data_IF_195505835276
#
_entry.id   IF_195505835276
#
_cell.length_a   1.000
_cell.length_b   1.000
_cell.length_c   1.000
_cell.angle_alpha   90.00
_cell.angle_beta   90.00
_cell.angle_gamma   90.00
#
_symmetry.space_group_name_H-M   'P 1'
#
loop_
_entity.id
_entity.type
_entity.pdbx_description
1 polymer ?
#
# COMPACT_ATOMS: atom_id res chain seq x y z
N UNK A 1 -35.51 12.56 25.94
CA UNK A 1 -35.63 12.33 24.06
C UNK A 1 -34.14 12.02 24.07
N UNK A 2 -33.81 10.68 23.49
CA UNK A 2 -32.62 10.23 23.06
C UNK A 2 -32.37 11.28 21.48
N UNK A 3 -30.89 12.03 21.67
CA UNK A 3 -31.22 12.53 20.30
C UNK A 3 -30.55 11.59 19.08
N UNK A 4 -30.85 11.40 18.23
CA UNK A 4 -30.72 11.01 17.13
C UNK A 4 -29.21 10.65 16.70
N UNK A 5 -28.64 9.48 15.98
CA UNK A 5 -27.50 9.51 15.96
C UNK A 5 -27.03 10.29 14.38
N UNK A 6 -28.09 10.73 13.76
CA UNK A 6 -27.95 11.51 12.98
C UNK A 6 -27.92 13.23 13.29
N UNK A 7 -28.41 13.63 14.51
CA UNK A 7 -28.39 14.91 15.44
C UNK A 7 -26.93 15.29 16.51
N UNK A 8 -26.49 13.97 16.33
CA UNK A 8 -24.92 13.82 17.12
C UNK A 8 -24.12 13.51 15.98
N UNK A 9 -24.45 12.94 14.70
CA UNK A 9 -23.37 13.60 13.75
C UNK A 9 -23.20 14.93 13.34
N UNK A 10 -24.69 15.66 13.13
CA UNK A 10 -24.42 16.85 12.51
C UNK A 10 -23.89 17.93 13.79
N UNK A 11 -24.19 17.38 14.79
CA UNK A 11 -23.62 18.58 15.97
C UNK A 11 -22.14 18.32 15.90
N UNK A 12 -20.85 17.49 15.58
CA UNK A 12 -19.81 17.37 15.71
C UNK A 12 -18.96 16.68 14.17
N UNK A 13 -19.53 16.85 12.89
CA UNK A 13 -18.97 17.49 11.77
C UNK A 13 -18.18 18.34 11.73
N UNK A 14 -16.81 18.78 11.42
CA UNK A 14 -16.51 20.05 10.56
C UNK A 14 -16.56 20.08 9.36
N UNK A 15 -18.06 20.88 8.74
CA UNK A 15 -18.37 20.84 7.32
C UNK A 15 -17.24 21.93 6.85
N UNK A 16 -16.83 21.60 5.38
CA UNK A 16 -16.20 22.17 4.58
C UNK A 16 -16.92 22.52 3.10
N UNK A 17 -16.54 22.99 1.92
CA UNK A 17 -16.93 22.92 0.51
C UNK A 17 -16.89 21.82 -0.56
N UNK A 18 -15.57 22.35 -0.41
CA UNK A 18 -14.22 21.53 -1.13
C UNK A 18 -12.84 21.36 -0.54
N UNK A 19 -12.35 20.31 -0.89
CA UNK A 19 -10.60 20.20 -0.31
C UNK A 19 -10.00 21.40 -1.70
N UNK A 20 -10.52 21.62 -2.61
CA UNK A 20 -9.78 22.57 -3.44
C UNK A 20 -9.81 24.36 -2.74
N UNK A 21 -10.95 24.68 -2.38
CA UNK A 21 -11.51 25.71 -1.97
C UNK A 21 -11.01 26.42 -0.19
N UNK A 22 -10.90 25.02 0.22
CA UNK A 22 -10.95 25.00 1.93
C UNK A 22 -9.71 24.04 2.30
N UNK A 23 -8.87 23.90 1.63
CA UNK A 23 -7.18 23.06 2.00
C UNK A 23 -6.33 23.33 2.85
N UNK A 24 -6.40 24.62 3.32
CA UNK A 24 -5.75 24.81 4.92
C UNK A 24 -6.51 24.84 5.63
N UNK A 25 -8.10 24.87 5.67
CA UNK A 25 -8.88 24.69 6.72
C UNK A 25 -8.86 23.15 7.16
N UNK A 26 -9.25 22.27 6.29
CA UNK A 26 -9.03 21.24 5.85
C UNK A 26 -8.08 20.30 6.89
N UNK A 27 -7.22 20.30 6.30
CA UNK A 27 -5.72 19.95 6.80
C UNK A 27 -5.32 20.23 8.16
N UNK A 28 -5.61 21.61 8.73
CA UNK A 28 -5.71 22.05 9.67
C UNK A 28 -6.97 21.08 11.12
N UNK A 29 -7.47 20.42 10.79
CA UNK A 29 -7.88 19.74 11.56
C UNK A 29 -7.61 18.39 11.84
N UNK A 30 -6.52 17.90 11.07
CA UNK A 30 -5.22 16.43 11.34
C UNK A 30 -4.29 17.06 12.41
N UNK A 31 -4.26 18.54 12.23
CA UNK A 31 -2.62 19.33 13.18
C UNK A 31 -2.91 18.07 14.67
N UNK A 32 -3.80 18.02 15.30
CA UNK A 32 -3.94 17.21 16.38
C UNK A 32 -3.63 15.43 16.68
N UNK A 33 -3.07 14.80 15.23
CA UNK A 33 -2.83 13.59 14.52
C UNK A 33 -1.23 13.92 14.93
N UNK A 34 -0.41 15.28 14.38
CA UNK A 34 1.08 14.92 14.13
C UNK A 34 1.87 13.98 14.67
N UNK A 35 1.73 14.01 15.91
CA UNK A 35 2.30 13.12 16.97
C UNK A 35 2.32 11.38 16.90
N UNK A 36 1.26 11.00 15.68
CA UNK A 36 1.14 9.44 15.72
C UNK A 36 2.32 9.40 14.66
N UNK A 37 2.48 7.91 15.02
CA UNK A 37 4.01 7.13 14.16
C UNK A 37 3.48 7.01 12.86
N UNK A 38 2.02 6.23 12.98
CA UNK A 38 1.73 5.56 11.68
C UNK A 38 0.19 6.25 11.75
N UNK A 39 -0.25 7.09 10.33
CA UNK A 39 -1.15 7.76 9.71
C UNK A 39 -1.77 6.79 8.82
N UNK A 40 -2.98 6.37 8.98
CA UNK A 40 -3.67 5.20 8.03
C UNK A 40 -4.95 6.04 7.19
N UNK A 41 -4.94 6.17 5.73
CA UNK A 41 -5.54 7.26 5.17
C UNK A 41 -6.29 6.16 4.11
N UNK A 42 -7.24 5.92 4.38
CA UNK A 42 -8.27 4.81 3.51
C UNK A 42 -9.35 5.28 2.48
N UNK A 43 -8.97 4.85 1.22
CA UNK A 43 -10.24 5.25 0.24
C UNK A 43 -11.52 4.06 0.23
N UNK A 44 -12.84 4.79 0.01
CA UNK A 44 -14.07 4.22 0.02
C UNK A 44 -13.98 3.13 -1.24
N UNK A 45 -13.31 3.63 -2.88
CA UNK A 45 -13.05 3.03 -3.04
C UNK A 45 -12.02 3.79 -4.07
N UNK A 46 -10.97 2.76 -4.62
CA UNK A 46 -10.09 3.46 -5.79
C UNK A 46 -10.58 3.85 -6.87
N UNK A 47 -11.30 4.59 -7.15
CA UNK A 47 -11.78 5.13 -8.65
C UNK A 47 -12.28 6.64 -7.73
N UNK A 48 -12.42 7.26 -6.99
CA UNK A 48 -12.64 8.19 -6.87
C UNK A 48 -11.79 9.58 -6.51
N UNK A 49 -11.96 10.60 -7.44
CA UNK A 49 -11.18 11.69 -7.54
C UNK A 49 -10.76 12.10 -6.15
N UNK A 50 -11.86 12.89 -5.24
CA UNK A 50 -11.80 13.11 -4.06
C UNK A 50 -10.89 12.78 -2.93
N UNK A 51 -11.36 11.43 -3.16
CA UNK A 51 -10.38 10.57 -2.10
C UNK A 51 -8.63 10.43 -2.51
N UNK A 52 -8.53 10.92 -3.41
CA UNK A 52 -6.73 10.94 -3.65
C UNK A 52 -6.54 12.19 -3.91
N UNK A 53 -7.42 13.35 -3.72
CA UNK A 53 -7.42 14.81 -3.47
C UNK A 53 -7.27 15.17 -1.60
N UNK A 54 -7.84 14.55 -1.37
CA UNK A 54 -7.69 14.82 0.47
C UNK A 54 -6.57 14.17 0.63
N UNK A 55 -6.25 12.30 0.18
CA UNK A 55 -5.10 11.78 0.73
C UNK A 55 -4.08 12.53 0.73
N UNK A 56 -3.61 13.22 -0.53
CA UNK A 56 -2.51 14.20 -0.83
C UNK A 56 -2.82 15.39 -0.02
N UNK A 57 -3.67 16.19 -0.37
CA UNK A 57 -3.17 17.28 0.87
C UNK A 57 -3.11 16.75 2.03
N UNK A 58 -3.89 16.07 3.12
CA UNK A 58 -3.25 15.67 3.99
C UNK A 58 -2.25 15.41 4.34
N UNK A 59 -1.46 14.40 3.21
CA UNK A 59 -0.20 13.77 3.11
C UNK A 59 1.04 14.88 3.29
N UNK A 60 0.63 16.25 2.47
CA UNK A 60 1.41 17.28 2.11
C UNK A 60 1.62 18.02 3.78
N UNK A 61 0.52 18.15 3.94
CA UNK A 61 0.65 19.13 5.20
C UNK A 61 0.92 18.04 6.53
N UNK A 62 1.03 17.29 6.11
CA UNK A 62 1.79 16.12 7.70
C UNK A 62 3.19 16.25 7.30
N UNK A 63 3.73 16.17 5.74
CA UNK A 63 5.00 16.38 5.82
C UNK A 63 5.69 17.63 6.18
N UNK A 64 5.22 18.38 5.22
CA UNK A 64 5.79 20.00 5.89
C UNK A 64 5.72 20.08 7.63
N UNK A 65 4.14 20.07 8.20
CA UNK A 65 4.28 20.59 9.43
C UNK A 65 4.40 19.57 10.53
N UNK A 66 4.80 18.35 10.32
CA UNK A 66 4.83 16.87 11.81
C UNK A 66 5.75 16.51 11.21
N UNK A 67 6.63 15.80 10.54
CA UNK A 67 7.69 15.02 9.85
C UNK A 67 7.15 13.87 9.91
N UNK A 68 6.26 13.89 8.75
CA UNK A 68 6.27 12.61 8.51
C UNK A 68 7.35 12.28 6.90
N UNK A 69 7.95 10.83 6.73
CA UNK A 69 8.93 10.82 5.94
C UNK A 69 8.94 9.75 4.89
N UNK A 70 7.86 9.03 5.34
CA UNK A 70 7.39 8.05 4.67
C UNK A 70 6.39 7.86 4.24
N UNK A 71 5.63 7.81 3.08
CA UNK A 71 4.64 7.56 2.69
C UNK A 71 4.40 6.41 1.75
N UNK A 72 3.96 5.34 2.48
CA UNK A 72 3.47 4.10 1.90
C UNK A 72 2.16 4.20 0.89
N UNK A 73 1.65 2.91 0.18
CA UNK A 73 0.87 2.78 -0.25
C UNK A 73 0.22 1.33 -1.09
N UNK A 74 -0.99 0.96 -0.93
CA UNK A 74 -1.38 -0.23 -1.29
C UNK A 74 -0.72 -0.28 -3.13
N UNK A 75 0.26 -0.70 -2.89
CA UNK A 75 1.02 -1.35 -4.71
C UNK A 75 2.36 -2.00 -3.89
N UNK A 76 2.40 -2.67 -5.53
CA UNK A 76 3.56 -3.43 -5.35
C UNK A 76 5.48 -2.36 -5.28
N UNK A 77 6.37 -3.25 -4.34
CA UNK A 77 7.43 -2.62 -4.08
C UNK A 77 8.56 -1.96 -5.27
N UNK A 78 8.51 -3.32 -5.79
CA UNK A 78 9.49 -2.29 -7.25
C UNK A 78 8.79 -0.88 -8.12
N UNK A 79 7.41 -1.05 -8.04
CA UNK A 79 7.00 0.00 -9.04
C UNK A 79 6.80 1.23 -8.47
N UNK A 80 6.21 1.30 -6.65
CA UNK A 80 6.58 2.17 -5.94
C UNK A 80 7.91 2.91 -5.81
N UNK A 81 9.16 2.07 -5.72
CA UNK A 81 10.49 2.37 -5.92
C UNK A 81 11.04 3.34 -7.13
N UNK A 82 10.18 2.84 -8.20
CA UNK A 82 10.51 3.79 -9.73
C UNK A 82 10.32 5.07 -9.68
N UNK A 83 9.25 5.22 -8.75
CA UNK A 83 8.54 7.12 -8.12
C UNK A 83 9.58 7.38 -7.02
N UNK A 84 10.09 6.24 -6.05
CA UNK A 84 10.72 6.65 -4.49
C UNK A 84 12.06 7.60 -5.42
N UNK A 85 12.91 6.83 -6.00
CA UNK A 85 13.49 7.47 -6.81
C UNK A 85 13.66 8.76 -7.64
N UNK A 86 12.27 8.69 -8.37
CA UNK A 86 12.28 10.15 -8.65
C UNK A 86 11.71 11.56 -7.76
N UNK A 87 10.87 10.78 -6.97
CA UNK A 87 10.63 12.07 -5.37
C UNK A 87 12.10 12.37 -5.06
N UNK A 88 13.01 11.43 -4.23
CA UNK A 88 14.20 11.21 -3.45
C UNK A 88 15.26 11.87 -4.64
N UNK A 89 15.01 12.28 -6.04
CA UNK A 89 16.31 12.49 -6.98
C UNK A 89 17.52 11.49 -6.75
N UNK A 90 17.29 9.91 -6.37
CA UNK A 90 18.40 9.18 -5.90
C UNK A 90 19.18 8.33 -7.24
N UNK A 91 20.03 9.12 -7.32
CA UNK A 91 20.87 7.98 -8.49
C UNK A 91 20.79 6.19 -7.93
N UNK A 92 20.72 5.77 -8.67
CA UNK A 92 21.25 3.74 -8.40
C UNK A 92 20.94 3.22 -9.90
N UNK A 93 20.60 2.10 -9.67
CA UNK A 93 20.72 1.06 -11.10
C UNK A 93 19.04 0.67 -11.42
N UNK A 94 18.10 1.21 -10.68
CA UNK A 94 16.87 1.46 -10.79
C UNK A 94 16.72 2.58 -11.81
N UNK A 95 15.76 2.87 -12.70
CA UNK A 95 15.36 3.99 -13.52
C UNK A 95 14.13 4.55 -12.73
N UNK A 96 14.33 5.75 -12.05
CA UNK A 96 13.52 7.08 -11.94
C UNK A 96 12.64 7.36 -12.76
N UNK A 97 11.27 6.88 -12.81
CA UNK A 97 10.08 7.50 -13.57
C UNK A 97 8.86 7.66 -12.93
N UNK A 98 8.05 8.67 -13.41
CA UNK A 98 6.87 9.24 -13.30
C UNK A 98 5.95 9.08 -14.96
N UNK A 99 6.40 8.48 -15.79
CA UNK A 99 6.30 9.13 -17.34
C UNK A 99 5.33 8.07 -17.74
N UNK A 100 4.26 8.88 -18.95
CA UNK A 100 3.18 8.37 -19.52
C UNK A 100 3.54 6.99 -19.70
N UNK A 101 2.74 6.06 -20.75
CA UNK A 101 3.01 5.10 -20.82
C UNK A 101 3.23 4.89 -22.02
N UNK A 102 3.22 5.97 -23.21
CA UNK A 102 3.46 6.20 -24.13
C UNK A 102 5.35 6.25 -24.00
N UNK A 103 5.31 7.28 -23.30
CA UNK A 103 7.15 7.32 -22.89
C UNK A 103 7.75 6.36 -22.64
N UNK A 104 7.10 5.14 -21.91
CA UNK A 104 7.17 4.03 -21.32
C UNK A 104 7.82 3.08 -22.73
N UNK A 105 6.82 3.06 -23.65
CA UNK A 105 6.65 2.38 -24.49
C UNK A 105 7.80 2.78 -25.67
N UNK A 106 7.84 3.97 -25.71
CA UNK A 106 8.65 4.34 -26.48
C UNK A 106 10.59 4.12 -26.12
N UNK A 107 10.76 3.95 -24.74
CA UNK A 107 11.99 3.61 -24.25
C UNK A 107 11.88 1.75 -24.36
N UNK A 108 10.70 0.78 -24.71
CA UNK A 108 10.41 -0.35 -24.95
C UNK A 108 10.89 -0.71 -23.59
N UNK A 109 10.31 -0.18 -22.35
CA UNK A 109 10.01 -0.50 -21.40
C UNK A 109 8.61 -0.67 -20.52
N UNK A 110 8.23 -1.43 -19.44
CA UNK A 110 7.03 -1.67 -18.96
C UNK A 110 6.74 -0.03 -18.13
N UNK A 111 5.26 0.42 -17.80
CA UNK A 111 5.68 1.58 -16.80
C UNK A 111 4.84 1.07 -15.57
N UNK A 112 5.15 1.62 -14.59
CA UNK A 112 4.56 1.36 -12.91
C UNK A 112 3.20 1.19 -12.80
N UNK A 113 2.96 0.68 -12.22
CA UNK A 113 1.43 0.51 -11.95
C UNK A 113 0.43 -0.02 -13.13
N UNK A 114 0.88 -0.68 -13.64
CA UNK A 114 -0.27 -1.51 -14.83
C UNK A 114 -0.42 -3.15 -14.17
N UNK A 115 -0.21 -3.60 -13.02
CA UNK A 115 -0.70 -5.22 -12.46
C UNK A 115 -2.07 -4.54 -11.49
N UNK A 116 -1.85 -3.21 -10.89
CA UNK A 116 -3.18 -2.49 -10.67
C UNK A 116 -4.24 -2.14 -11.33
N UNK A 117 -5.66 -1.84 -11.77
CA UNK A 117 -6.62 -1.14 -12.20
C UNK A 117 -5.71 0.15 -12.41
N UNK A 118 -5.61 0.64 -13.99
CA UNK A 118 -4.73 1.76 -13.64
C UNK A 118 -5.07 2.73 -13.28
N UNK A 119 -6.50 2.94 -13.20
CA UNK A 119 -7.03 4.74 -12.68
C UNK A 119 -6.89 4.14 -11.07
N UNK A 120 -6.01 3.38 -10.16
CA UNK A 120 -5.90 3.21 -8.87
C UNK A 120 -4.47 4.15 -8.56
N UNK A 121 -3.43 4.15 -9.52
CA UNK A 121 -2.39 4.75 -8.94
C UNK A 121 -2.28 5.58 -10.28
N UNK A 122 -2.33 5.16 -11.57
CA UNK A 122 -2.14 6.22 -13.06
C UNK A 122 -3.00 7.42 -13.01
N UNK A 123 -3.79 8.33 -11.83
CA UNK A 123 -4.24 9.09 -11.69
C UNK A 123 -3.51 10.46 -12.05
N UNK A 124 -4.42 11.68 -12.19
CA UNK A 124 -3.77 13.04 -11.81
C UNK A 124 -3.20 13.27 -11.05
N UNK A 125 -4.30 12.78 -9.18
CA UNK A 125 -3.96 13.36 -8.49
C UNK A 125 -2.47 12.81 -7.62
N UNK A 126 -2.87 11.10 -7.72
CA UNK A 126 -1.27 10.50 -7.46
C UNK A 126 -0.46 11.53 -8.78
N UNK A 127 -0.06 12.06 -9.51
CA UNK A 127 0.77 12.42 -9.94
C UNK A 127 1.02 13.80 -9.98
N UNK A 128 0.14 14.41 -9.83
CA UNK A 128 0.21 15.50 -8.99
C UNK A 128 1.07 15.89 -7.36
N UNK A 129 0.43 14.76 -6.95
CA UNK A 129 1.08 14.78 -5.58
C UNK A 129 2.51 13.97 -5.66
N UNK A 130 3.16 13.46 -6.60
CA UNK A 130 4.33 12.66 -6.92
C UNK A 130 5.32 14.45 -7.46
N UNK A 131 4.87 14.83 -8.25
CA UNK A 131 5.48 16.11 -8.89
C UNK A 131 5.51 17.68 -7.59
N UNK A 132 4.85 17.36 -6.83
CA UNK A 132 4.80 17.96 -5.42
C UNK A 132 5.93 16.93 -4.25
N UNK A 133 5.71 16.26 -4.15
CA UNK A 133 7.34 15.38 -3.61
C UNK A 133 8.35 15.49 -3.82
N UNK A 134 8.69 15.67 -5.30
CA UNK A 134 10.26 15.78 -5.51
C UNK A 134 10.46 17.01 -5.89
N UNK A 135 9.34 18.17 -6.24
CA UNK A 135 9.79 19.57 -5.47
C UNK A 135 9.97 20.00 -4.36
N UNK A 136 9.29 19.29 -3.20
CA UNK A 136 9.79 19.72 -2.04
C UNK A 136 11.51 18.67 -1.65
N UNK A 137 10.99 17.52 -1.80
CA UNK A 137 12.78 16.99 -1.75
C UNK A 137 13.53 17.47 -2.26
N UNK A 138 13.41 18.58 -3.49
CA UNK A 138 14.64 19.26 -4.18
C UNK A 138 15.97 19.86 -3.32
N UNK A 139 15.30 20.17 -2.26
CA UNK A 139 16.66 20.90 -1.23
C UNK A 139 16.74 20.13 0.04
N UNK A 140 16.48 19.32 0.16
CA UNK A 140 16.19 17.52 0.68
C UNK A 140 17.56 16.84 0.94
N UNK A 141 18.52 16.36 1.83
CA UNK A 141 19.48 14.97 1.49
C UNK A 141 17.90 13.89 1.86
N UNK A 142 18.75 13.19 1.10
CA UNK A 142 17.91 11.98 1.04
C UNK A 142 17.82 11.02 2.11
N UNK A 143 17.96 11.25 3.21
CA UNK A 143 17.84 10.90 4.48
C UNK A 143 16.40 11.30 5.27
N UNK A 144 16.52 13.06 4.79
CA UNK A 144 15.27 13.75 5.35
C UNK A 144 14.02 14.06 4.44
N UNK A 145 15.01 13.55 3.00
CA UNK A 145 13.59 13.93 1.72
C UNK A 145 13.06 12.21 2.22
N UNK A 146 11.22 13.06 1.94
CA UNK A 146 10.27 11.65 1.88
C UNK A 146 9.90 11.00 0.48
N UNK A 147 10.11 9.67 1.35
CA UNK A 147 10.14 8.02 0.35
C UNK A 147 8.92 8.32 0.04
N UNK A 148 9.18 7.32 -0.97
CA UNK A 148 7.40 6.79 -1.74
C UNK A 148 7.61 5.46 -1.79
N UNK A 149 6.65 4.32 -0.83
CA UNK A 149 6.82 3.16 -0.81
C UNK A 149 5.49 2.41 -1.21
N UNK A 150 6.08 0.90 -2.01
CA UNK A 150 5.29 -0.09 -1.83
C UNK A 150 4.88 -0.99 -0.58
N UNK A 151 3.89 -1.24 -0.61
CA UNK A 151 3.44 -2.39 1.02
C UNK A 151 3.07 -4.28 0.19
N UNK A 152 2.74 -4.00 -1.05
CA UNK A 152 1.78 -5.12 -1.21
C UNK A 152 3.32 -5.92 -2.43
N UNK A 153 2.56 -7.06 -2.35
CA UNK A 153 3.24 -8.68 -2.84
C UNK A 153 2.98 -9.12 -3.96
N UNK A 154 1.92 -8.63 -5.02
CA UNK A 154 1.77 -9.59 -5.99
C UNK A 154 2.99 -9.17 -7.25
N UNK A 155 4.25 -8.22 -7.11
CA UNK A 155 5.28 -7.95 -7.77
C UNK A 155 5.81 -9.54 -7.48
N UNK A 156 5.45 -10.42 -7.62
CA UNK A 156 6.87 -11.68 -7.61
C UNK A 156 7.75 -11.95 -8.72
N UNK A 157 7.39 -11.68 -10.19
CA UNK A 157 8.14 -11.28 -11.32
C UNK A 157 8.99 -10.75 -11.35
N UNK A 158 8.45 -8.77 -10.78
CA UNK A 158 9.68 -7.78 -11.03
C UNK A 158 10.54 -7.73 -9.77
N UNK A 159 9.55 -8.10 -8.41
CA UNK A 159 10.96 -8.34 -7.23
C UNK A 159 12.11 -9.57 -7.66
N UNK A 160 11.75 -10.99 -8.00
CA UNK A 160 13.13 -11.50 -8.53
C UNK A 160 14.25 -10.72 -9.53
N UNK A 161 13.06 -10.23 -10.57
CA UNK A 161 13.86 -9.10 -11.24
C UNK A 161 15.03 -8.28 -10.20
N UNK A 162 14.64 -7.11 -9.40
CA UNK A 162 14.85 -6.38 -8.49
C UNK A 162 16.22 -7.24 -7.70
N UNK A 163 16.12 -8.32 -7.34
CA UNK A 163 16.97 -8.96 -6.34
C UNK A 163 18.29 -8.73 -7.37
N UNK A 164 17.87 -9.70 -8.60
CA UNK A 164 18.93 -10.37 -9.27
C UNK A 164 19.68 -9.05 -10.04
N UNK A 165 18.92 -7.90 -10.52
CA UNK A 165 19.67 -6.66 -10.59
C UNK A 165 20.43 -5.72 -9.53
N UNK A 166 20.29 -5.83 -7.88
CA UNK A 166 21.01 -5.11 -7.03
C UNK A 166 22.09 -6.18 -7.01
N UNK A 167 22.10 -7.86 -6.73
CA UNK A 167 23.09 -8.58 -6.91
C UNK A 167 24.05 -8.19 -7.77
N UNK A 168 23.89 -8.14 -9.19
CA UNK A 168 24.65 -8.37 -10.35
C UNK A 168 25.41 -6.71 -9.97
N UNK A 169 24.96 -5.24 -8.99
CA UNK A 169 25.83 -4.51 -8.93
C UNK A 169 26.73 -4.65 -7.40
N UNK A 170 26.12 -5.90 -7.06
CA UNK A 170 27.31 -5.51 -5.22
C UNK A 170 28.16 -7.36 -5.00
N UNK A 171 27.39 -7.92 -5.58
CA UNK A 171 28.19 -9.87 -6.05
C UNK A 171 27.25 -10.43 -6.94
N UNK A 172 28.60 -10.34 -8.33
CA UNK A 172 28.14 -11.21 -9.50
C UNK A 172 28.42 -12.27 -9.20
N UNK A 173 28.63 -13.34 -8.32
CA UNK A 173 28.48 -14.63 -7.84
C UNK A 173 27.13 -15.08 -7.38
N UNK A 174 26.70 -14.64 -6.65
CA UNK A 174 25.20 -14.45 -5.64
C UNK A 174 24.25 -14.13 -6.75
N UNK A 175 24.55 -13.35 -7.65
CA UNK A 175 23.83 -12.74 -8.66
C UNK A 175 23.53 -13.97 -9.63
N UNK A 176 24.46 -14.81 -9.78
CA UNK A 176 24.84 -16.12 -10.66
C UNK A 176 23.73 -17.02 -9.52
N UNK A 177 23.68 -17.16 -8.49
CA UNK A 177 23.38 -18.16 -7.36
C UNK A 177 21.47 -17.51 -8.07
N UNK A 178 21.24 -16.31 -7.66
CA UNK A 178 19.59 -15.93 -7.76
C UNK A 178 19.23 -16.07 -9.30
N UNK A 179 19.82 -16.23 -10.33
CA UNK A 179 20.00 -15.91 -11.47
C UNK A 179 19.10 -17.99 -11.87
N UNK A 180 19.89 -18.57 -11.05
CA UNK A 180 19.74 -20.48 -11.05
C UNK A 180 18.41 -20.17 -10.50
N UNK A 181 18.41 -20.10 -9.11
CA UNK A 181 17.32 -20.66 -7.82
C UNK A 181 16.00 -19.79 -8.58
N UNK A 182 15.97 -18.29 -9.18
CA UNK A 182 14.93 -17.83 -9.94
C UNK A 182 14.17 -18.43 -11.08
N UNK A 183 15.35 -18.79 -11.70
CA UNK A 183 15.20 -19.63 -13.15
C UNK A 183 13.70 -19.97 -13.71
N UNK A 184 13.45 -21.31 -12.26
CA UNK A 184 12.27 -22.06 -13.01
C UNK A 184 10.88 -21.08 -12.04
N UNK A 185 10.78 -20.24 -11.18
CA UNK A 185 9.63 -19.54 -10.65
C UNK A 185 9.57 -18.17 -11.61
N UNK A 186 10.47 -17.78 -12.13
CA UNK A 186 10.64 -16.41 -13.22
C UNK A 186 9.75 -17.29 -14.93
N UNK A 187 9.55 -18.72 -15.05
CA UNK A 187 8.43 -19.29 -15.82
C UNK A 187 7.20 -18.90 -15.09
N UNK A 188 6.78 -18.24 -14.44
CA UNK A 188 5.33 -17.80 -13.70
C UNK A 188 5.43 -16.38 -13.08
N UNK A 189 6.16 -15.23 -13.76
CA UNK A 189 6.38 -14.04 -13.54
C UNK A 189 5.47 -13.49 -14.07
N UNK A 190 4.93 -13.53 -15.25
CA UNK A 190 3.79 -13.24 -15.94
C UNK A 190 2.25 -13.35 -15.71
N UNK A 191 2.22 -14.26 -15.14
CA UNK A 191 0.82 -15.20 -14.54
C UNK A 191 1.23 -16.01 -12.91
N UNK A 192 1.16 -15.82 -12.27
CA UNK A 192 1.60 -16.02 -10.64
C UNK A 192 0.14 -17.36 -10.45
N UNK A 193 -0.69 -16.80 -11.19
CA UNK A 193 -1.92 -17.65 -10.72
C UNK A 193 -1.62 -18.76 -11.35
N UNK A 194 -1.32 -19.19 -12.78
CA UNK A 194 -0.71 -20.14 -12.57
C UNK A 194 -0.29 -21.15 -12.24
N UNK A 195 1.21 -20.38 -11.39
CA UNK A 195 1.72 -21.43 -10.33
C UNK A 195 1.01 -21.67 -9.56
N UNK A 196 -0.28 -20.90 -8.67
CA UNK A 196 -0.94 -21.27 -7.87
C UNK A 196 -1.68 -21.94 -8.39
N UNK A 197 -2.38 -22.42 -9.35
CA UNK A 197 -2.97 -23.45 -9.75
C UNK A 197 -2.24 -25.07 -9.62
N UNK A 198 -0.98 -24.88 -10.14
CA UNK A 198 -0.26 -25.97 -10.53
C UNK A 198 0.11 -26.72 -9.07
N UNK A 199 0.20 -25.65 -7.73
CA UNK A 199 0.62 -26.27 -6.75
C UNK A 199 -0.47 -27.14 -5.89
N UNK A 200 -1.46 -27.38 -6.78
CA UNK A 200 -2.93 -28.36 -6.29
C UNK A 200 -2.46 -29.60 -6.80
N UNK A 201 -1.49 -29.64 -7.40
CA UNK A 201 -0.57 -30.97 -7.59
C UNK A 201 -0.16 -31.56 -6.29
N UNK A 202 -0.25 -32.89 -6.29
CA UNK A 202 0.79 -33.36 -5.28
C UNK A 202 2.21 -33.51 -5.24
N UNK A 203 2.20 -33.59 -6.79
CA UNK A 203 3.31 -34.25 -7.17
C UNK A 203 4.28 -33.12 -7.42
N UNK A 204 4.12 -31.26 -7.21
CA UNK A 204 4.31 -30.33 -7.53
C UNK A 204 4.87 -29.59 -5.87
N UNK A 205 6.49 -29.70 -5.64
CA UNK A 205 6.76 -29.14 -4.50
C UNK A 205 6.96 -27.78 -3.76
N UNK A 206 6.85 -27.06 -5.14
CA UNK A 206 6.82 -25.47 -5.60
C UNK A 206 8.41 -25.31 -5.34
N UNK A 207 8.51 -23.86 -5.01
CA UNK A 207 10.03 -23.17 -5.16
C UNK A 207 10.72 -22.70 -4.10
N UNK A 208 9.47 -22.93 -3.13
CA UNK A 208 9.59 -22.27 -1.36
C UNK A 208 11.53 -22.54 -0.98
N UNK A 209 11.91 -23.44 -1.04
CA UNK A 209 13.49 -23.88 -0.20
C UNK A 209 14.29 -22.66 -0.92
N UNK A 210 13.90 -22.57 -2.47
CA UNK A 210 15.18 -21.87 -3.34
C UNK A 210 14.67 -20.65 -2.47
N UNK A 211 13.67 -20.08 -2.63
CA UNK A 211 13.61 -18.61 -2.62
C UNK A 211 13.63 -18.59 -1.06
N UNK A 212 12.97 -19.48 -0.31
CA UNK A 212 13.99 -19.22 1.31
C UNK A 212 15.54 -19.00 1.23
N UNK A 213 15.89 -19.50 0.26
CA UNK A 213 17.77 -20.21 0.54
C UNK A 213 18.23 -18.56 0.10
N UNK A 214 17.92 -18.25 -1.02
CA UNK A 214 17.72 -16.86 -1.41
C UNK A 214 17.97 -15.77 -0.45
N UNK A 215 16.52 -15.67 0.29
CA UNK A 215 16.33 -13.96 1.31
C UNK A 215 17.37 -14.69 2.43
N UNK A 216 17.83 -15.99 2.48
CA UNK A 216 18.90 -16.65 3.90
C UNK A 216 20.13 -15.88 3.56
N UNK A 217 20.86 -16.30 2.35
CA UNK A 217 22.09 -15.76 1.89
C UNK A 217 22.36 -14.66 1.95
N UNK A 218 20.99 -13.65 1.16
CA UNK A 218 20.86 -11.90 1.17
C UNK A 218 21.39 -11.60 2.73
N UNK A 219 20.38 -12.33 3.72
CA UNK A 219 20.75 -11.50 4.80
C UNK A 219 21.62 -12.22 5.69
N UNK A 220 22.61 -13.35 5.60
CA UNK A 220 23.58 -13.28 6.15
C UNK A 220 24.88 -12.44 5.78
N UNK A 221 24.76 -11.92 4.77
CA UNK A 221 25.60 -10.95 3.97
C UNK A 221 25.36 -9.89 4.36
N UNK A 222 24.47 -9.28 5.02
CA UNK A 222 23.82 -7.84 5.24
C UNK A 222 24.66 -6.59 5.40
N UNK A 223 25.76 -7.24 6.11
CA UNK A 223 26.96 -6.07 6.54
C UNK A 223 27.88 -6.02 5.59
N UNK A 224 28.01 -7.16 4.99
CA UNK A 224 28.83 -6.90 3.61
C UNK A 224 27.95 -5.56 2.49
N UNK A 225 26.88 -6.54 2.52
CA UNK A 225 25.83 -5.80 1.44
C UNK A 225 25.66 -4.39 1.52
N UNK A 226 25.06 -3.80 2.92
CA UNK A 226 24.54 -2.58 3.39
C UNK A 226 26.08 -1.52 3.36
N UNK A 227 27.27 -1.99 3.25
CA UNK A 227 28.40 -1.20 3.13
C UNK A 227 28.88 -0.95 1.57
N UNK A 228 28.54 -2.16 0.65
CA UNK A 228 29.13 -1.86 -0.44
C UNK A 228 28.57 -1.15 -1.42
N UNK A 229 27.74 -0.10 -0.91
CA UNK A 229 27.03 1.03 -1.66
C UNK A 229 26.54 2.67 -0.95
N UNK A 230 27.43 2.12 0.87
CA UNK A 230 27.42 2.97 1.58
C UNK A 230 26.07 3.80 2.12
N UNK A 231 24.96 3.63 1.26
CA UNK A 231 23.55 3.67 1.77
C UNK A 231 22.63 2.95 2.25
N UNK A 232 22.86 1.99 2.88
CA UNK A 232 21.80 1.20 3.67
C UNK A 232 20.51 0.82 2.56
N UNK A 233 20.38 1.45 1.78
CA UNK A 233 18.79 1.96 0.68
C UNK A 233 18.61 0.78 0.33
N UNK A 234 19.58 0.78 -1.02
CA UNK A 234 19.70 -0.55 -2.28
C UNK A 234 20.05 -1.48 -1.44
N UNK A 235 20.38 -2.04 -0.39
CA UNK A 235 20.15 -2.98 0.44
C UNK A 235 19.42 -3.41 0.83
N UNK A 236 18.24 -2.47 1.61
CA UNK A 236 17.16 -2.66 1.67
C UNK A 236 16.04 -2.80 0.95
N UNK A 237 16.15 -2.07 -0.07
CA UNK A 237 15.02 -2.77 -1.35
C UNK A 237 15.61 -3.77 -1.87
N UNK A 238 16.90 -4.64 -1.70
CA UNK A 238 16.72 -5.88 -2.14
C UNK A 238 16.75 -6.61 -1.46
N UNK A 239 16.68 -6.53 0.69
CA UNK A 239 16.51 -7.13 0.88
C UNK A 239 14.77 -7.72 1.05
N UNK A 240 13.70 -6.75 0.75
CA UNK A 240 12.68 -6.25 0.58
C UNK A 240 12.03 -6.65 -0.07
N UNK A 241 12.80 -6.67 -1.49
CA UNK A 241 12.13 -7.32 -2.96
C UNK A 241 12.09 -8.81 -2.54
N UNK A 242 13.61 -9.69 -2.08
CA UNK A 242 13.88 -10.68 -2.02
C UNK A 242 12.49 -11.53 -0.59
N UNK A 243 12.06 -10.45 0.30
CA UNK A 243 10.65 -11.10 1.36
C UNK A 243 9.51 -10.89 0.25
N UNK A 244 9.44 -9.85 -0.52
CA UNK A 244 8.25 -9.76 -1.68
C UNK A 244 7.95 -11.37 -2.10
N UNK A 245 9.42 -11.82 -2.70
CA UNK A 245 9.67 -13.01 -3.55
C UNK A 245 8.69 -14.75 -2.49
N UNK A 246 9.53 -14.34 -1.00
CA UNK A 246 9.14 -15.25 -0.52
C UNK A 246 7.59 -15.13 -0.29
N UNK A 247 7.08 -14.45 0.45
CA UNK A 247 5.87 -13.98 0.79
C UNK A 247 4.81 -13.85 -0.42
N UNK A 248 4.98 -13.83 -1.50
CA UNK A 248 4.60 -13.95 -3.02
C UNK A 248 4.07 -15.64 -3.19
N UNK A 249 5.27 -16.34 -2.73
CA UNK A 249 5.54 -17.79 -3.60
C UNK A 249 4.38 -18.14 -2.51
N UNK A 250 4.61 -17.93 -1.47
CA UNK A 250 3.52 -18.30 -0.27
C UNK A 250 1.81 -17.88 0.07
N UNK A 251 1.74 -16.50 -1.10
CA UNK A 251 0.67 -16.23 -0.85
C UNK A 251 -0.65 -16.87 -2.45
N UNK A 252 0.83 -17.32 -3.73
CA UNK A 252 -0.08 -17.67 -4.74
C UNK A 252 -0.29 -19.02 -4.75
N UNK A 253 0.20 -19.82 -3.93
CA UNK A 253 0.12 -21.22 -3.17
C UNK A 253 -0.92 -20.84 -2.46
N UNK A 254 -1.35 -20.24 -1.67
CA UNK A 254 -2.13 -20.51 -0.61
C UNK A 254 -3.82 -19.98 -1.37
N UNK A 255 -3.67 -19.28 -2.56
CA UNK A 255 -5.24 -19.04 -3.07
C UNK A 255 -5.89 -19.62 -3.74
N UNK A 256 -5.85 -20.93 -4.04
CA UNK A 256 -6.47 -22.32 -4.56
C UNK A 256 -6.65 -23.20 -3.37
N UNK A 257 -6.26 -22.78 -1.70
CA UNK A 257 -5.99 -23.43 -0.71
C UNK A 257 -6.88 -22.94 0.05
N UNK A 258 -7.40 -21.73 0.62
CA UNK A 258 -8.30 -21.30 1.44
C UNK A 258 -8.40 -19.53 0.88
N UNK A 259 -9.19 -19.01 1.38
CA UNK A 259 -9.64 -17.48 1.17
C UNK A 259 -8.99 -16.76 2.40
N UNK A 260 -9.79 -17.07 3.36
CA UNK A 260 -8.85 -15.83 4.85
C UNK A 260 -7.29 -16.12 5.00
N UNK A 261 -6.86 -16.91 4.71
CA UNK A 261 -5.42 -17.20 4.63
C UNK A 261 -4.96 -16.64 3.54
N UNK A 262 -5.03 -16.37 2.39
CA UNK A 262 -4.01 -15.38 1.88
C UNK A 262 -4.60 -13.84 1.94
N UNK A 263 -5.95 -13.63 2.53
CA UNK A 263 -6.06 -12.00 2.86
C UNK A 263 -4.93 -11.59 4.81
N UNK A 264 -5.12 -12.66 5.11
CA UNK A 264 -4.11 -12.79 6.13
C UNK A 264 -2.76 -12.88 5.91
N UNK A 265 -1.93 -13.29 5.01
CA UNK A 265 -0.91 -13.05 3.98
C UNK A 265 -0.46 -11.75 4.03
N UNK A 266 -1.47 -11.19 3.07
CA UNK A 266 -1.19 -10.44 2.17
C UNK A 266 -1.24 -9.02 3.95
N UNK A 267 -2.03 -8.75 4.33
CA UNK A 267 -1.91 -7.64 5.68
C UNK A 267 -1.09 -7.72 6.20
N UNK A 268 -0.64 -9.18 6.25
CA UNK A 268 0.58 -9.23 7.23
C UNK A 268 1.80 -8.88 6.44
N UNK A 269 2.06 -9.23 5.17
CA UNK A 269 3.10 -8.71 4.84
C UNK A 269 3.18 -6.91 4.75
N UNK A 270 2.21 -6.57 4.04
CA UNK A 270 1.69 -5.33 4.03
C UNK A 270 2.57 -4.48 5.74
N UNK A 271 2.04 -5.19 6.49
CA UNK A 271 2.67 -4.11 7.87
C UNK A 271 3.90 -5.00 8.42
N UNK A 272 4.21 -6.14 8.23
CA UNK A 272 5.72 -6.18 8.45
C UNK A 272 6.86 -5.43 7.13
N UNK A 273 6.12 -4.87 5.97
CA UNK A 273 7.04 -4.06 5.08
C UNK A 273 7.05 -3.04 5.68
N UNK A 274 5.59 -2.12 6.42
CA UNK A 274 5.84 -1.05 7.19
C UNK A 274 6.61 -1.33 8.30
N UNK A 275 6.52 -1.65 9.25
CA UNK A 275 7.55 -1.72 10.78
C UNK A 275 9.12 -1.56 9.95
N UNK A 276 9.56 -2.87 9.07
CA UNK A 276 10.63 -2.75 7.96
C UNK A 276 10.99 -1.17 8.05
N UNK A 277 10.03 -0.87 6.98
CA UNK A 277 10.30 0.86 6.59
C UNK A 277 10.52 1.70 7.58
N UNK A 278 9.48 1.87 8.49
CA UNK A 278 10.31 2.36 9.86
C UNK A 278 11.54 2.34 10.85
N UNK A 279 11.67 0.94 11.05
CA UNK A 279 13.40 0.22 11.01
C UNK A 279 14.47 0.91 10.50
N UNK A 280 14.35 1.41 9.09
CA UNK A 280 14.99 1.67 8.00
C UNK A 280 15.04 2.66 8.34
N UNK A 281 14.04 3.75 7.98
CA UNK A 281 14.34 5.17 8.15
C UNK A 281 14.28 5.52 9.36
N UNK A 282 14.36 4.75 10.54
CA UNK A 282 15.28 5.41 12.24
C UNK A 282 14.09 5.51 12.78
N UNK A 283 14.24 5.91 13.74
CA UNK A 283 13.77 5.97 15.27
C UNK A 283 12.27 7.24 15.39
N UNK A 284 13.20 8.01 14.30
CA UNK A 284 12.16 9.64 14.20
C UNK A 284 11.38 9.74 13.23
N UNK A 285 11.41 8.83 12.46
CA UNK A 285 10.24 8.20 11.22
C UNK A 285 8.88 8.26 11.18
N UNK A 286 8.34 8.72 10.45
CA UNK A 286 6.82 9.04 10.71
C UNK A 286 5.78 8.39 9.23
N UNK A 287 5.25 7.43 9.45
CA UNK A 287 4.89 6.76 8.24
C UNK A 287 3.02 7.46 8.05
N UNK A 288 2.78 7.59 6.74
CA UNK A 288 1.58 7.44 6.13
C UNK A 288 1.03 6.83 5.19
N UNK A 289 0.02 6.24 5.24
CA UNK A 289 -0.44 4.77 4.13
C UNK A 289 -1.65 4.98 4.07
N UNK A 290 -1.32 4.48 2.54
CA UNK A 290 -2.81 4.73 1.80
C UNK A 290 -3.17 3.71 1.19
N UNK A 291 -4.19 3.19 1.45
CA UNK A 291 -4.82 1.79 1.38
C UNK A 291 -6.53 2.10 1.60
N UNK A 292 -7.00 0.63 0.95
CA UNK A 292 -8.61 0.98 1.30
C UNK A 292 -8.70 0.73 2.71
N UNK A 293 -10.11 0.78 2.63
CA UNK A 293 -10.60 1.12 4.00
C UNK A 293 -10.85 -0.35 4.24
N UNK A 294 -10.75 -1.04 3.80
CA UNK A 294 -10.71 -2.49 4.52
C UNK A 294 -9.52 -3.08 5.75
N UNK A 295 -8.09 -2.98 4.53
CA UNK A 295 -6.51 -2.45 5.13
C UNK A 295 -6.75 -1.94 6.68
N UNK A 296 -7.02 -0.28 6.48
CA UNK A 296 -6.70 1.06 7.58
C UNK A 296 -7.56 0.57 8.43
N UNK A 297 -8.81 0.13 8.46
CA UNK A 297 -9.64 0.02 9.55
C UNK A 297 -9.13 -0.74 10.68
N UNK A 298 -9.55 -1.29 11.85
CA UNK A 298 -9.83 -2.08 12.91
C UNK A 298 -10.34 -3.70 12.78
N UNK A 299 -9.65 -4.31 11.89
CA UNK A 299 -10.42 -5.57 11.91
C UNK A 299 -11.85 -6.28 12.99
N UNK A 300 -11.06 -6.31 14.31
CA UNK A 300 -11.69 -6.75 15.37
C UNK A 300 -13.17 -6.02 15.25
N UNK A 301 -13.33 -4.81 15.11
CA UNK A 301 -14.73 -4.36 15.13
C UNK A 301 -15.11 -4.59 13.71
N UNK A 302 -14.85 -5.12 13.05
CA UNK A 302 -15.65 -5.19 11.45
C UNK A 302 -15.79 -7.20 10.98
N UNK A 303 -16.90 -7.38 10.46
CA UNK A 303 -17.16 -8.85 10.33
C UNK A 303 -15.59 -9.62 9.90
N UNK A 304 -15.18 -9.02 9.09
CA UNK A 304 -13.24 -9.26 9.32
C UNK A 304 -13.08 -10.35 10.26
N UNK A 305 -12.96 -9.97 11.31
CA UNK A 305 -12.56 -10.29 12.64
C UNK A 305 -13.52 -11.37 13.14
N UNK A 306 -14.53 -10.80 13.77
CA UNK A 306 -15.78 -11.37 14.15
C UNK A 306 -16.41 -12.73 13.37
N UNK A 307 -16.30 -12.87 12.13
CA UNK A 307 -16.98 -14.14 11.09
C UNK A 307 -15.86 -14.48 10.40
N UNK A 308 -15.00 -14.23 10.07
CA UNK A 308 -14.55 -14.68 8.79
C UNK A 308 -12.41 -14.81 9.34
N UNK A 309 -12.20 -14.54 10.44
CA UNK A 309 -10.80 -14.87 11.13
C UNK A 309 -9.64 -13.93 10.49
N UNK A 310 -10.20 -13.01 9.81
CA UNK A 310 -9.17 -11.96 9.10
C UNK A 310 -8.97 -10.84 9.42
N UNK A 311 -7.55 -10.49 9.63
CA UNK A 311 -7.09 -9.44 10.36
C UNK A 311 -7.17 -8.64 9.21
N UNK A 312 -6.08 -7.16 9.75
CA UNK A 312 -5.93 -6.22 8.66
C UNK A 312 -4.58 -5.17 8.68
N UNK A 313 -4.62 -4.91 8.32
CA UNK A 313 -3.11 -3.66 8.22
C UNK A 313 -2.98 -2.52 9.25
N UNK A 314 -4.71 -2.25 9.66
CA UNK A 314 -5.13 -1.13 11.11
C UNK A 314 -5.27 -1.48 12.21
N UNK A 315 -5.43 -2.89 12.18
CA UNK A 315 -5.90 -3.75 13.55
C UNK A 315 -4.04 -3.92 13.93
N UNK A 316 -2.92 -4.70 13.17
CA UNK A 316 -1.78 -4.71 13.30
C UNK A 316 -0.88 -3.31 13.86
N UNK A 317 -1.48 -2.02 13.15
CA UNK A 317 -0.76 -1.27 13.35
C UNK A 317 -1.08 -0.64 14.86
N UNK A 318 -2.07 -0.88 14.95
CA UNK A 318 -3.10 -0.49 16.44
C UNK A 318 -2.50 -1.80 17.70
N UNK A 319 -2.71 -2.53 17.07
CA UNK A 319 -1.91 -3.70 17.97
C UNK A 319 -0.12 -3.30 18.75
N UNK A 320 0.73 -2.99 17.28
CA UNK A 320 2.14 -2.75 17.56
C UNK A 320 2.59 -1.81 18.20
N UNK A 321 1.74 -0.08 17.61
CA UNK A 321 1.79 1.04 18.12
C UNK A 321 0.64 1.31 19.01
N UNK A 322 -0.32 0.97 19.26
CA UNK A 322 -1.53 1.37 20.50
C UNK A 322 -2.04 3.17 19.57
N UNK A 323 -2.24 3.87 20.68
CA UNK A 323 -2.11 4.99 20.38
C UNK A 323 -1.71 6.34 19.13
N UNK A 324 -0.35 5.78 18.98
CA UNK A 324 0.42 6.05 17.74
C UNK A 324 0.02 5.49 16.62
N UNK A 325 -0.59 4.70 16.38
CA UNK A 325 -1.21 4.45 14.98
C UNK A 325 -2.73 4.69 14.93
N UNK A 326 -3.42 5.78 13.90
CA UNK A 326 -4.36 6.88 13.58
C UNK A 326 -4.60 6.16 12.57
N UNK A 327 -5.88 5.71 12.25
CA UNK A 327 -6.82 5.15 11.16
C UNK A 327 -7.58 6.66 10.82
N UNK A 328 -7.91 7.24 9.17
CA UNK A 328 -9.29 8.09 8.91
C UNK A 328 -9.60 6.81 7.56
N UNK A 329 -11.06 6.86 8.52
CA UNK A 329 -11.75 6.41 7.08
C UNK A 329 -12.70 7.27 6.12
N UNK A 330 -12.49 6.94 4.94
CA UNK A 330 -13.59 7.92 4.20
C UNK A 330 -14.78 7.15 3.54
N UNK A 331 -15.53 7.89 3.08
CA UNK A 331 -17.42 7.26 2.43
C UNK A 331 -17.83 8.20 1.57
N UNK A 332 -18.40 7.75 0.73
CA UNK A 332 -19.58 8.72 -0.06
C UNK A 332 -20.72 7.97 -0.20
N UNK A 333 -21.83 8.72 -0.61
CA UNK A 333 -23.56 8.69 -0.74
C UNK A 333 -24.09 8.44 -2.16
N UNK A 334 -23.42 9.60 -2.84
CA UNK A 334 -23.86 9.90 -4.30
C UNK A 334 -22.64 10.20 -4.62
N UNK A 335 -22.55 9.71 -6.55
CA UNK A 335 -21.78 10.09 -7.47
C UNK A 335 -21.15 8.93 -8.23
N UNK A 336 -20.07 9.01 -8.99
CA UNK A 336 -19.50 8.73 -10.14
C UNK A 336 -17.73 7.90 -9.87
N UNK A 337 -17.60 6.92 -9.94
CA UNK A 337 -16.35 6.19 -9.84
C UNK A 337 -15.82 5.55 -10.78
N UNK A 338 -14.95 5.34 -10.84
CA UNK A 338 -14.11 4.70 -12.21
C UNK A 338 -14.31 3.14 -11.31
N UNK A 339 -14.39 2.40 -11.96
CA UNK A 339 -14.54 0.95 -11.31
C UNK A 339 -14.78 -0.16 -13.49
N UNK A 340 -14.91 -1.55 -12.59
CA UNK A 340 -14.89 -2.74 -13.95
C UNK A 340 -16.21 -3.50 -13.24
N UNK A 341 -16.44 -4.39 -13.99
CA UNK A 341 -17.40 -4.90 -14.07
C UNK A 341 -17.25 -6.33 -13.36
N UNK A 342 -15.82 -6.80 -13.67
CA UNK A 342 -15.02 -7.75 -13.30
C UNK A 342 -13.72 -7.10 -13.08
N UNK A 343 -12.82 -8.10 -12.70
CA UNK A 343 -11.44 -7.59 -12.67
C UNK A 343 -10.71 -7.88 -13.82
N UNK A 344 -9.50 -7.19 -13.92
CA UNK A 344 -9.03 -7.18 -15.20
C UNK A 344 -10.26 -6.23 -16.39
N UNK A 345 -11.13 -6.13 -16.09
CA UNK A 345 -12.39 -5.07 -17.09
C UNK A 345 -12.13 -3.91 -17.31
N UNK A 346 -12.36 -3.70 -18.59
CA UNK A 346 -11.92 -1.86 -18.48
C UNK A 346 -13.11 -0.87 -17.66
N UNK A 347 -12.33 0.18 -17.88
CA UNK A 347 -12.86 1.30 -16.82
C UNK A 347 -13.72 1.70 -17.27
N UNK A 348 -14.61 1.88 -16.69
CA UNK A 348 -16.22 2.52 -16.81
C UNK A 348 -16.45 3.50 -15.42
N UNK A 349 -17.28 4.42 -15.36
CA UNK A 349 -17.87 5.13 -14.62
C UNK A 349 -19.09 4.99 -14.21
N UNK A 350 -19.31 4.10 -13.34
CA UNK A 350 -20.46 3.51 -12.49
C UNK A 350 -20.81 4.98 -11.75
N UNK A 351 -22.56 4.97 -11.86
CA UNK A 351 -22.98 5.64 -10.69
C UNK A 351 -23.15 4.50 -9.56
N UNK A 352 -22.80 5.08 -8.31
CA UNK A 352 -23.34 4.70 -6.73
C UNK A 352 -24.45 4.73 -6.76
N UNK A 353 -25.07 3.85 -6.62
CA UNK A 353 -26.49 3.39 -6.20
C UNK A 353 -26.61 4.28 -5.12
N UNK A 354 -27.98 4.33 -5.21
CA UNK A 354 -28.29 5.47 -3.75
C UNK A 354 -28.57 4.50 -2.41
N UNK A 355 -27.96 4.86 -1.49
CA UNK A 355 -28.22 4.07 0.03
C UNK A 355 -29.15 3.95 0.13
N UNK A 356 -29.55 3.07 0.89
CA UNK A 356 -31.28 2.78 1.43
C UNK A 356 -31.06 3.87 2.92
N UNK A 357 -31.86 4.18 3.22
CA UNK A 357 -32.15 5.28 4.10
C UNK A 357 -31.46 4.80 5.48
N UNK A 358 -30.95 3.37 5.88
CA UNK A 358 -30.19 2.62 6.73
C UNK A 358 -28.70 2.78 6.14
N UNK A 359 -28.08 2.84 5.18
CA UNK A 359 -26.84 2.86 4.87
C UNK A 359 -26.51 4.59 4.71
N UNK A 360 -27.46 5.68 4.58
CA UNK A 360 -27.10 7.03 4.27
C UNK A 360 -26.47 7.27 5.88
N UNK A 361 -26.62 6.68 6.93
CA UNK A 361 -26.64 6.59 8.43
C UNK A 361 -24.68 6.75 8.47
N UNK A 362 -24.18 6.20 7.74
CA UNK A 362 -22.66 5.96 8.21
C UNK A 362 -21.62 6.72 7.33
N UNK A 363 -22.15 8.03 7.43
CA UNK A 363 -21.22 8.67 6.32
C UNK A 363 -20.47 10.31 7.32
N UNK A 364 -19.27 10.19 7.53
CA UNK A 364 -18.52 10.65 8.78
C UNK A 364 -16.87 10.03 7.88
N UNK A 365 -16.10 10.84 8.44
CA UNK A 365 -14.63 10.39 8.15
C UNK A 365 -14.30 9.91 9.69
N UNK A 366 -13.44 8.87 9.92
CA UNK A 366 -13.93 7.83 11.54
C UNK A 366 -12.23 7.99 12.16
N UNK A 367 -12.36 8.68 13.28
CA UNK A 367 -10.91 8.35 14.10
C UNK A 367 -11.54 7.83 15.26
N UNK A 368 -9.93 6.87 15.64
CA UNK A 368 -10.96 6.02 16.93
C UNK A 368 -9.43 6.66 18.49
N UNK A 369 -10.41 7.07 19.01
CA UNK A 369 -9.97 7.26 20.59
C UNK A 369 -11.01 8.04 21.98
N UNK A 370 -11.36 7.35 22.73
CA UNK A 370 -12.40 7.19 23.66
C UNK A 370 -12.95 8.93 23.95
N UNK A 371 -14.27 7.89 24.09
CA UNK A 371 -15.59 9.14 24.85
C UNK A 371 -15.29 10.68 24.32
N UNK A 372 -16.58 10.75 23.36
CA UNK A 372 -17.96 10.40 22.66
C UNK A 372 -17.64 10.79 21.24
N UNK A 373 -18.84 10.20 20.29
CA UNK A 373 -18.70 8.99 20.21
C UNK A 373 -19.47 8.60 18.34
N UNK A 374 -18.60 8.13 17.75
CA UNK A 374 -18.57 6.73 17.78
C UNK A 374 -19.41 5.90 18.14
N UNK A 375 -20.05 5.23 16.79
CA UNK A 375 -20.91 4.25 16.79
C UNK A 375 -20.23 2.47 16.20
N UNK A 376 -20.31 1.53 16.91
CA UNK A 376 -20.81 0.00 16.18
C UNK A 376 -21.65 0.09 15.82
N UNK A 377 -21.42 -0.23 14.33
CA UNK A 377 -22.72 -0.68 13.37
C UNK A 377 -22.38 -2.25 13.13
N UNK A 378 -23.41 -2.67 13.78
CA UNK A 378 -23.39 -4.84 13.02
C UNK A 378 -24.10 -4.09 11.87
N UNK A 379 -22.60 -4.61 10.76
CA UNK A 379 -22.88 -4.36 9.60
C UNK A 379 -23.86 -5.81 9.20
N UNK A 380 -24.82 -5.18 8.75
CA UNK A 380 -26.13 -6.20 8.02
C UNK A 380 -25.28 -6.35 6.70
N UNK A 381 -24.89 -7.81 5.97
CA UNK A 381 -23.59 -7.44 4.92
C UNK A 381 -24.66 -7.25 3.66
N UNK A 382 -24.38 -6.76 2.59
CA UNK A 382 -24.38 -6.81 1.39
C UNK A 382 -24.28 -8.08 0.98
N UNK A 383 -24.25 -9.06 0.42
CA UNK A 383 -23.76 -10.23 -0.44
C UNK A 383 -23.24 -9.98 -1.60
N UNK A 384 -22.05 -10.38 -1.97
CA UNK A 384 -21.45 -10.41 -3.86
C UNK A 384 -19.98 -10.12 -3.76
N UNK A 385 -19.42 -10.17 -4.55
CA UNK A 385 -19.42 -11.53 -5.36
C UNK A 385 -17.87 -11.92 -5.76
N UNK A 386 -17.24 -12.60 -5.06
CA UNK A 386 -16.13 -13.19 -5.88
C UNK A 386 -16.29 -14.79 -6.02
N UNK A 387 -16.59 -15.32 -7.44
CA UNK A 387 -15.44 -16.75 -8.03
C UNK A 387 -14.48 -15.86 -8.74
N UNK A 388 -13.61 -16.63 -8.75
CA UNK A 388 -13.03 -18.00 -8.92
C UNK A 388 -12.41 -18.31 -7.56
#
# INVERSE_FOLDING_TARGET
>A
MEVSSAEQLKSNVKPFKSIAQDVETVTKYFDSFGDCKVLLIGDASHGTSEFYSVRAEITKYMIQNHGFNIVAIEADWPDAESVDRYVRHRPGPGQATVETTQMAKRKGREPAFLRFPTWMWRNIEVRDFVEWMRSYNSDLKEEEAAGFYGLDLYSMGTSMKAVIDYLDTVDKDMAQVAKGRYSKLMHWADDPHEYGLESLAASFQGYEKDVIAMLKDILIKRIEYSAALDDGTEFHSGEQNARVVKDAEQYYKAMYRGRDETWNLRDTHMFETLTRLLEHRGRDSKAIVWAHNSHVGDARATSMGWSREELNLGQLCKERFGVQALSIGTGTNTGTVAAAQNWDGDMNGMELSKGSRAATRSLCMLRALTTLSWISVKANAMRGYEKY
#
